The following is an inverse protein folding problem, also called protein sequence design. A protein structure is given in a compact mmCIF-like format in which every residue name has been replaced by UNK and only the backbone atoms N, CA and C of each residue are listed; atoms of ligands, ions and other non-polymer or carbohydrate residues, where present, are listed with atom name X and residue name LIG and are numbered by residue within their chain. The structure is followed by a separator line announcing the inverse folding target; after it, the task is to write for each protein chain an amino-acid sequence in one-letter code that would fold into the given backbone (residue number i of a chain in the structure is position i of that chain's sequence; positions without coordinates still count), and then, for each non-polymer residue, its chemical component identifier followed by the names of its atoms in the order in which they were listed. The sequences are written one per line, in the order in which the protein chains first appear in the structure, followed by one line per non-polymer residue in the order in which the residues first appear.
data_IF_194327332350
#
_entry.id   IF_194327332350
#
_cell.length_a   1.000
_cell.length_b   1.000
_cell.length_c   1.000
_cell.angle_alpha   90.00
_cell.angle_beta   90.00
_cell.angle_gamma   90.00
#
_symmetry.space_group_name_H-M   'P 1'
#
loop_
_entity.id
_entity.type
_entity.pdbx_description
1 polymer ?
#
# COMPACT_ATOMS: atom_id res chain seq x y z
N UNK A 1 -2.07 15.92 22.24
CA UNK A 1 -1.34 16.49 21.75
C UNK A 1 -0.14 16.35 21.69
N UNK A 2 0.11 15.13 22.80
CA UNK A 2 1.42 14.60 22.89
C UNK A 2 1.84 13.87 21.60
N UNK A 3 1.58 12.85 20.97
CA UNK A 3 1.09 12.25 20.13
C UNK A 3 2.03 12.85 18.95
N UNK A 4 1.62 14.43 18.82
CA UNK A 4 1.74 14.90 17.50
C UNK A 4 3.56 15.65 17.78
N UNK A 5 3.53 15.78 19.16
CA UNK A 5 4.75 16.59 19.59
C UNK A 5 6.06 15.10 19.37
N UNK A 6 5.76 13.93 19.80
CA UNK A 6 6.48 12.77 19.59
C UNK A 6 6.99 13.06 17.92
N UNK A 7 5.87 13.08 17.01
CA UNK A 7 6.64 12.60 15.74
C UNK A 7 7.34 13.76 15.28
N UNK A 8 6.77 15.12 15.72
CA UNK A 8 7.70 16.33 14.96
C UNK A 8 8.61 16.20 15.55
N UNK A 9 9.09 16.04 16.85
CA UNK A 9 10.67 15.24 17.71
C UNK A 9 11.42 14.45 17.40
N UNK A 10 11.21 13.22 16.37
CA UNK A 10 11.30 12.47 15.85
C UNK A 10 12.14 13.00 14.24
N UNK A 11 10.53 13.86 13.58
CA UNK A 11 11.13 14.51 12.63
C UNK A 11 11.82 15.18 12.56
N UNK A 12 12.02 16.14 13.44
CA UNK A 12 13.30 17.05 13.69
C UNK A 12 14.75 16.19 13.85
N UNK A 13 14.76 15.02 14.65
CA UNK A 13 16.32 14.30 15.52
C UNK A 13 16.33 13.94 14.09
N UNK A 14 15.72 13.74 13.15
CA UNK A 14 16.35 12.74 12.04
C UNK A 14 17.59 12.98 11.02
N UNK A 15 17.79 14.25 11.28
CA UNK A 15 18.96 14.66 10.38
C UNK A 15 20.41 14.31 11.21
N UNK A 16 20.16 14.29 12.65
CA UNK A 16 21.28 13.62 13.54
C UNK A 16 21.31 12.05 13.79
N UNK A 17 20.06 11.60 12.98
CA UNK A 17 19.92 9.97 13.18
C UNK A 17 20.87 9.61 11.82
N UNK A 18 20.21 10.28 11.16
CA UNK A 18 21.34 10.29 9.66
C UNK A 18 23.16 10.03 9.44
N UNK A 19 23.24 10.59 10.29
CA UNK A 19 24.91 10.97 10.90
C UNK A 19 25.42 10.30 11.67
N UNK A 20 24.21 9.55 12.48
CA UNK A 20 24.70 8.74 13.41
C UNK A 20 24.42 6.93 13.08
N UNK A 21 23.82 6.55 12.30
CA UNK A 21 23.75 5.83 11.40
C UNK A 21 24.30 4.91 10.51
N UNK A 22 25.15 3.73 10.74
CA UNK A 22 26.24 3.49 10.05
C UNK A 22 26.15 2.90 8.69
N UNK A 23 25.56 2.68 8.29
CA UNK A 23 24.72 2.45 6.88
C UNK A 23 23.79 3.46 6.30
N UNK A 24 24.44 3.66 5.32
CA UNK A 24 23.51 5.38 4.46
C UNK A 24 22.48 5.34 4.43
N UNK A 25 21.23 5.66 5.60
CA UNK A 25 20.10 6.36 5.32
C UNK A 25 20.45 7.15 4.04
N UNK A 26 21.29 8.05 3.70
CA UNK A 26 21.08 8.91 2.27
C UNK A 26 21.60 8.36 1.40
N UNK A 27 21.75 6.53 1.23
CA UNK A 27 22.18 5.69 -0.17
C UNK A 27 20.78 5.40 -0.40
N UNK A 28 19.93 5.31 0.05
CA UNK A 28 18.44 4.44 -0.10
C UNK A 28 17.79 5.52 -0.69
N UNK A 29 17.68 5.16 -2.01
CA UNK A 29 17.00 5.66 -3.04
C UNK A 29 15.11 5.23 -2.96
N UNK A 30 14.57 3.85 -2.28
CA UNK A 30 13.70 3.62 -2.21
C UNK A 30 13.01 4.21 -0.93
N UNK A 31 11.75 4.98 -1.19
CA UNK A 31 11.33 5.09 0.04
C UNK A 31 10.79 4.33 1.23
N UNK A 32 10.12 3.21 0.45
CA UNK A 32 9.59 1.69 1.73
C UNK A 32 10.74 0.90 2.26
N UNK A 33 11.74 1.29 1.31
CA UNK A 33 13.16 0.42 2.08
C UNK A 33 13.53 1.99 3.07
N UNK A 34 13.84 3.12 2.52
CA UNK A 34 13.90 3.49 3.85
C UNK A 34 13.12 4.28 4.86
N UNK A 35 11.93 4.02 5.22
CA UNK A 35 11.23 4.14 5.75
C UNK A 35 11.31 2.22 7.11
N UNK A 36 11.25 1.54 6.09
CA UNK A 36 11.56 0.16 6.66
C UNK A 36 12.86 0.19 7.47
N UNK A 37 13.18 0.71 6.70
CA UNK A 37 14.86 0.73 8.01
C UNK A 37 15.03 1.61 9.14
N UNK A 38 14.48 2.78 8.69
CA UNK A 38 13.80 3.58 10.19
C UNK A 38 13.05 3.10 11.01
N UNK A 39 12.02 2.19 10.52
CA UNK A 39 11.36 1.33 11.65
C UNK A 39 12.22 0.56 12.62
N UNK A 40 13.53 -0.19 12.33
CA UNK A 40 14.11 -1.11 13.04
C UNK A 40 14.55 -0.28 13.83
N UNK A 41 15.23 1.29 13.93
CA UNK A 41 15.01 2.05 15.21
C UNK A 41 14.21 2.73 16.08
N UNK A 42 13.80 2.21 17.00
CA UNK A 42 12.77 2.16 17.95
C UNK A 42 12.32 3.79 18.50
N UNK A 43 13.59 4.45 18.07
CA UNK A 43 13.58 5.98 18.33
C UNK A 43 12.53 6.49 17.50
N UNK A 44 12.98 5.90 16.18
CA UNK A 44 11.86 6.91 15.18
C UNK A 44 10.47 6.17 14.80
N UNK A 45 10.16 5.03 15.52
CA UNK A 45 9.03 3.90 15.41
C UNK A 45 7.75 4.80 15.19
N UNK A 46 7.00 6.03 15.52
CA UNK A 46 6.13 6.66 15.64
C UNK A 46 5.81 7.23 13.81
N UNK A 47 6.92 8.14 14.07
CA UNK A 47 7.14 8.77 12.40
C UNK A 47 7.29 7.88 11.11
N UNK A 48 7.70 6.61 11.68
CA UNK A 48 8.06 5.23 10.12
C UNK A 48 6.35 4.67 10.09
N UNK A 49 5.84 4.70 11.14
CA UNK A 49 4.50 4.01 11.24
C UNK A 49 3.53 4.65 10.32
N UNK A 50 3.83 6.53 10.76
CA UNK A 50 3.36 7.61 10.20
C UNK A 50 3.19 7.71 8.77
N UNK A 51 4.86 7.59 8.41
CA UNK A 51 5.23 7.42 7.19
C UNK A 51 4.29 6.36 6.35
N UNK A 52 4.41 5.05 6.68
CA UNK A 52 3.96 3.86 5.99
C UNK A 52 2.65 4.27 6.25
N UNK A 53 1.79 4.94 6.87
CA UNK A 53 0.41 4.90 6.88
C UNK A 53 -0.35 6.01 5.90
N UNK A 54 0.97 7.01 5.54
CA UNK A 54 0.71 8.09 4.50
C UNK A 54 0.66 7.68 3.20
N UNK A 55 2.13 6.82 2.78
CA UNK A 55 2.16 6.07 1.43
C UNK A 55 1.35 5.00 1.13
N UNK A 56 0.26 4.27 2.22
CA UNK A 56 -0.34 3.68 2.00
C UNK A 56 -1.90 4.29 1.03
N UNK A 57 -1.89 5.56 1.50
CA UNK A 57 -2.46 6.58 0.79
C UNK A 57 -2.24 6.33 -0.73
N UNK A 58 -3.29 6.29 -1.91
CA UNK A 58 -3.31 6.82 -3.18
C UNK A 58 -3.07 7.65 -3.76
N UNK A 59 -2.01 8.28 -3.99
CA UNK A 59 -1.37 9.39 -4.66
C UNK A 59 -1.79 9.94 -5.67
N UNK A 60 -3.12 9.32 -5.77
CA UNK A 60 -3.92 10.17 -7.09
C UNK A 60 -5.22 9.49 -6.89
N UNK A 61 -6.21 10.11 -7.16
CA UNK A 61 -7.57 10.15 -7.87
C UNK A 61 -7.82 9.26 -8.66
N UNK A 62 -6.61 8.92 -9.41
CA UNK A 62 -6.69 7.90 -10.79
C UNK A 62 -6.85 7.10 -10.60
N UNK A 63 -6.43 6.35 -9.32
CA UNK A 63 -6.90 4.93 -8.70
C UNK A 63 -8.32 4.90 -8.35
N UNK A 64 -8.40 5.76 -8.11
CA UNK A 64 -10.26 5.70 -7.79
C UNK A 64 -11.00 5.85 -9.08
N UNK A 65 -10.79 6.76 -9.75
CA UNK A 65 -11.38 6.69 -11.59
C UNK A 65 -11.05 5.31 -12.39
N UNK A 66 -9.74 4.45 -12.09
CA UNK A 66 -9.59 3.23 -12.34
C UNK A 66 -10.53 2.72 -12.29
N UNK A 67 -11.31 2.27 -11.05
CA UNK A 67 -12.02 1.47 -10.09
C UNK A 67 -13.31 1.80 -10.97
N UNK A 68 -13.72 3.11 -10.84
CA UNK A 68 -15.07 3.97 -11.26
C UNK A 68 -15.65 3.52 -12.58
N UNK A 69 -13.91 3.48 -13.30
CA UNK A 69 -14.02 3.10 -15.03
C UNK A 69 -14.34 1.53 -15.22
N UNK A 70 -13.88 0.88 -14.10
CA UNK A 70 -14.33 -0.55 -14.05
C UNK A 70 -16.04 -0.58 -14.15
N UNK A 71 -16.27 -0.19 -12.91
CA UNK A 71 -17.69 -0.24 -12.44
C UNK A 71 -18.86 0.17 -13.22
N UNK A 72 -18.24 1.33 -14.22
CA UNK A 72 -19.02 1.95 -15.13
C UNK A 72 -19.15 1.10 -16.47
N UNK A 73 -18.01 0.31 -16.70
CA UNK A 73 -18.19 -0.53 -17.27
C UNK A 73 -18.74 -2.25 -17.21
N UNK A 74 -18.53 -2.48 -15.91
CA UNK A 74 -19.36 -3.48 -15.48
C UNK A 74 -21.25 -3.04 -15.93
N UNK A 75 -21.58 -1.54 -15.33
CA UNK A 75 -22.67 -1.12 -15.28
C UNK A 75 -23.23 -0.95 -16.46
N UNK A 76 -22.76 -0.02 -17.45
CA UNK A 76 -23.29 0.34 -18.62
C UNK A 76 -22.93 -0.43 -20.18
N UNK A 77 -21.87 -1.18 -20.37
CA UNK A 77 -21.39 -2.15 -21.37
C UNK A 77 -21.59 -3.07 -21.70
N UNK A 78 -22.13 -4.25 -20.64
CA UNK A 78 -22.36 -5.44 -20.64
C UNK A 78 -23.24 -5.24 -19.70
N UNK A 79 -24.89 -5.32 -20.33
CA UNK A 79 -26.05 -5.97 -19.86
C UNK A 79 -25.82 -6.56 -18.20
N UNK A 80 -26.20 -6.32 -17.24
CA UNK A 80 -26.76 -6.76 -16.29
C UNK A 80 -26.97 -6.42 -15.03
N UNK A 81 -28.75 -5.93 -14.10
CA UNK A 81 -28.59 -5.27 -12.90
C UNK A 81 -27.77 -6.09 -12.06
N UNK A 82 -26.73 -6.20 -11.92
CA UNK A 82 -25.83 -7.23 -10.80
C UNK A 82 -25.87 -5.86 -9.79
N UNK A 83 -26.33 -7.36 -8.42
CA UNK A 83 -26.49 -6.77 -7.24
C UNK A 83 -25.13 -6.19 -6.95
N UNK A 84 -25.07 -4.91 -5.97
CA UNK A 84 -23.82 -4.34 -5.35
C UNK A 84 -22.84 -5.52 -4.95
N UNK A 85 -23.48 -6.37 -4.67
CA UNK A 85 -22.64 -7.47 -3.86
C UNK A 85 -21.58 -8.47 -5.13
N UNK A 86 -22.37 -8.71 -5.99
CA UNK A 86 -21.79 -9.55 -6.77
C UNK A 86 -20.63 -8.20 -7.45
N UNK A 87 -21.05 -7.04 -7.50
CA UNK A 87 -20.26 -5.99 -8.31
C UNK A 87 -18.87 -6.12 -7.15
N UNK A 88 -18.92 -6.12 -6.25
CA UNK A 88 -18.01 -5.96 -5.33
C UNK A 88 -17.41 -7.41 -4.94
N UNK A 89 -17.63 -8.19 -5.10
CA UNK A 89 -16.52 -9.75 -5.10
C UNK A 89 -16.14 -10.02 -6.65
N UNK A 90 -16.47 -9.43 -7.68
CA UNK A 90 -15.83 -9.48 -8.89
C UNK A 90 -14.61 -8.38 -8.72
N UNK A 91 -14.89 -7.45 -8.36
CA UNK A 91 -13.97 -6.10 -8.12
C UNK A 91 -12.57 -6.62 -7.15
N UNK A 92 -13.27 -7.38 -6.21
CA UNK A 92 -12.41 -8.14 -4.98
C UNK A 92 -11.12 -9.42 -5.84
N UNK A 93 -12.07 -10.06 -6.55
CA UNK A 93 -11.67 -11.18 -7.29
C UNK A 93 -10.36 -10.77 -8.50
N UNK A 94 -10.77 -9.20 -9.28
CA UNK A 94 -9.93 -9.08 -9.66
C UNK A 94 -8.84 -8.83 -9.66
N UNK A 95 -8.97 -7.80 -8.22
CA UNK A 95 -7.62 -7.22 -7.57
C UNK A 95 -7.07 -8.42 -6.67
N UNK A 96 -7.60 -9.30 -6.34
CA UNK A 96 -6.65 -10.51 -5.74
C UNK A 96 -6.12 -11.54 -6.82
N UNK A 97 -6.79 -11.77 -8.38
CA UNK A 97 -5.85 -11.94 -9.16
C UNK A 97 -4.40 -11.58 -9.52
N UNK A 98 -4.51 -10.10 -9.63
CA UNK A 98 -3.71 -9.50 -9.86
C UNK A 98 -2.62 -9.63 -8.40
N UNK A 99 -1.26 -10.21 -8.69
CA UNK A 99 -0.72 -10.57 -8.01
C UNK A 99 0.33 -9.70 -7.61
N UNK A 100 1.29 -9.44 -6.72
CA UNK A 100 1.97 -8.46 -6.27
C UNK A 100 2.81 -7.42 -7.20
N UNK A 101 3.13 -8.20 -8.38
CA UNK A 101 3.61 -7.45 -9.79
C UNK A 101 2.53 -7.30 -10.37
N UNK A 102 2.95 -6.34 -12.01
CA UNK A 102 2.01 -5.67 -12.65
C UNK A 102 2.03 -6.35 -13.56
N UNK A 103 2.87 -7.62 -14.10
CA UNK A 103 2.38 -8.87 -14.54
C UNK A 103 1.82 -10.27 -13.73
N UNK A 104 1.06 -9.99 -12.59
CA UNK A 104 -0.02 -10.52 -12.04
C UNK A 104 -1.19 -10.75 -12.98
N UNK A 105 -1.58 -11.76 -13.76
CA UNK A 105 -2.86 -11.85 -14.02
C UNK A 105 -3.61 -13.16 -13.93
N UNK A 106 -4.80 -12.84 -14.00
CA UNK A 106 -5.93 -14.43 -13.91
C UNK A 106 -5.27 -15.73 -14.34
N UNK A 107 -3.93 -15.75 -15.28
CA UNK A 107 -3.74 -16.81 -16.52
C UNK A 107 -2.42 -17.39 -15.20
N UNK A 108 -1.54 -16.51 -14.83
CA UNK A 108 -0.26 -16.89 -13.99
C UNK A 108 -1.14 -17.13 -11.94
N UNK A 109 -2.36 -16.79 -12.51
CA UNK A 109 -3.19 -17.09 -10.67
C UNK A 109 -2.49 -18.28 -9.85
N UNK A 110 -1.60 -18.47 -8.91
CA UNK A 110 -1.36 -19.75 -8.17
C UNK A 110 -2.33 -19.51 -6.67
N UNK A 111 -3.29 -19.91 -6.54
CA UNK A 111 -3.73 -20.46 -5.06
C UNK A 111 -2.26 -20.54 -3.96
N UNK A 112 -3.01 -19.88 -3.08
CA UNK A 112 -2.45 -20.54 -1.54
C UNK A 112 -2.40 -21.64 -1.01
N UNK A 113 -1.33 -22.14 -0.70
CA UNK A 113 -1.39 -23.49 -0.15
C UNK A 113 -2.63 -23.86 0.94
N UNK A 114 -3.12 -22.82 2.03
CA UNK A 114 -4.19 -23.16 2.31
C UNK A 114 -5.86 -22.79 1.96
N UNK A 115 -5.82 -23.13 0.17
CA UNK A 115 -6.89 -23.02 -0.61
C UNK A 115 -6.65 -24.04 -1.40
N UNK A 116 -5.30 -25.09 -1.49
CA UNK A 116 -5.60 -26.18 -2.08
C UNK A 116 -6.45 -27.25 -1.64
N UNK A 117 -6.80 -27.07 0.12
CA UNK A 117 -7.01 -28.34 0.52
C UNK A 117 -8.71 -28.04 0.90
N UNK A 118 -9.74 -28.48 -0.52
CA UNK A 118 -10.47 -28.55 0.19
C UNK A 118 -11.06 -29.99 -0.88
#
# INVERSE_FOLDING_TARGET
MQKKQILDNQWRSLPNAQTRHPKGLNEISEPDNFWSQLLKTEEFSELAHFAFSTMSLPHANADREQVFGKVILIKTQIRNQLTVETVNDTLLAAESAKGSTRTGNCVNFEPTKKCKAA
#
